data_IF_122531154269
#
_entry.id   IF_122531154269
#
_cell.length_a   1.000
_cell.length_b   1.000
_cell.length_c   1.000
_cell.angle_alpha   90.00
_cell.angle_beta   90.00
_cell.angle_gamma   90.00
#
_symmetry.space_group_name_H-M   'P 1'
#
loop_
_entity.id
_entity.type
_entity.pdbx_description
1 polymer ?
#
# COMPACT_ATOMS: atom_id res chain seq x y z
N UNK A 1 -24.71 -8.07 -10.08
CA UNK A 1 -23.42 -8.55 -10.44
C UNK A 1 -23.23 -9.80 -9.01
N UNK A 2 -23.47 -11.04 -9.89
CA UNK A 2 -22.84 -11.72 -9.44
C UNK A 2 -21.46 -12.20 -8.77
N UNK A 3 -20.91 -11.81 -7.79
CA UNK A 3 -19.62 -12.74 -7.47
C UNK A 3 -19.21 -13.91 -7.73
N UNK A 4 -19.07 -14.00 -9.26
CA UNK A 4 -18.16 -15.19 -9.53
C UNK A 4 -16.63 -15.41 -8.91
N UNK A 5 -15.92 -16.80 -9.18
CA UNK A 5 -15.07 -16.62 -8.32
C UNK A 5 -13.88 -16.09 -9.00
N UNK A 6 -14.00 -16.43 -10.44
CA UNK A 6 -13.05 -15.21 -11.61
C UNK A 6 -12.86 -13.75 -11.19
N UNK A 7 -14.50 -13.56 -10.67
CA UNK A 7 -14.33 -12.17 -10.51
C UNK A 7 -13.51 -11.72 -9.20
N UNK A 8 -13.83 -12.97 -7.79
CA UNK A 8 -13.17 -12.81 -6.72
C UNK A 8 -11.49 -12.59 -7.28
N UNK A 9 -10.95 -13.56 -8.42
CA UNK A 9 -9.49 -13.72 -8.02
C UNK A 9 -8.88 -12.16 -8.41
N UNK A 10 -9.84 -11.85 -9.62
CA UNK A 10 -9.31 -10.75 -10.06
C UNK A 10 -9.40 -9.09 -8.88
N UNK A 11 -10.22 -9.29 -8.00
CA UNK A 11 -10.12 -8.39 -7.19
C UNK A 11 -9.14 -8.59 -6.19
N UNK A 12 -8.57 -10.08 -5.93
CA UNK A 12 -8.00 -10.15 -5.42
C UNK A 12 -6.38 -9.75 -5.62
N UNK A 13 -6.02 -9.32 -7.04
CA UNK A 13 -4.56 -8.77 -7.11
C UNK A 13 -5.12 -7.40 -7.80
N UNK A 14 -6.33 -6.84 -7.28
CA UNK A 14 -6.45 -5.15 -7.80
C UNK A 14 -7.21 -4.83 -9.00
N UNK A 15 -7.55 -5.85 -9.34
CA UNK A 15 -8.27 -5.82 -10.97
C UNK A 15 -9.99 -5.84 -10.89
N UNK A 16 -10.42 -5.55 -12.22
CA UNK A 16 -12.10 -5.83 -11.97
C UNK A 16 -12.18 -4.50 -11.43
N UNK A 17 -14.33 -4.96 -11.39
CA UNK A 17 -14.52 -3.39 -10.75
C UNK A 17 -14.06 -2.89 -9.37
N UNK A 18 -12.97 -3.07 -9.21
CA UNK A 18 -12.03 -1.90 -8.40
C UNK A 18 -11.43 -0.79 -8.19
N UNK A 19 -12.65 0.09 -7.81
CA UNK A 19 -12.63 1.37 -7.82
C UNK A 19 -12.02 2.08 -6.65
N UNK A 20 -10.76 2.74 -6.38
CA UNK A 20 -10.19 2.93 -5.50
C UNK A 20 -9.56 4.57 -5.96
N UNK A 21 -9.23 5.74 -5.07
CA UNK A 21 -8.52 6.91 -5.29
C UNK A 21 -6.84 6.67 -4.99
N UNK A 22 -5.99 7.34 -5.28
CA UNK A 22 -5.13 7.12 -4.96
C UNK A 22 -4.91 7.31 -3.30
N UNK A 23 -5.95 8.51 -2.59
CA UNK A 23 -5.64 8.90 -1.32
C UNK A 23 -6.13 7.40 -0.02
N UNK A 24 -7.20 7.10 -0.91
CA UNK A 24 -7.54 5.52 -0.12
C UNK A 24 -6.85 4.71 -0.10
N UNK A 25 -6.54 4.30 -1.73
CA UNK A 25 -5.00 3.27 -1.59
C UNK A 25 -3.80 3.50 -0.24
N UNK A 26 -3.00 4.92 -0.70
CA UNK A 26 -2.38 5.34 0.37
C UNK A 26 -2.69 4.88 1.88
N UNK A 27 -4.22 5.75 2.38
CA UNK A 27 -5.13 5.30 3.60
C UNK A 27 -4.77 3.84 4.09
N UNK A 28 -4.99 2.83 3.14
CA UNK A 28 -5.46 1.45 3.60
C UNK A 28 -3.71 1.20 3.80
N UNK A 29 -2.99 1.41 2.84
CA UNK A 29 -1.33 0.92 3.30
C UNK A 29 -0.70 1.81 4.36
N UNK A 30 -1.01 2.56 5.39
CA UNK A 30 -0.71 2.84 6.55
C UNK A 30 -1.24 2.28 7.58
N UNK A 31 -1.74 1.01 6.95
CA UNK A 31 -1.89 -0.30 8.38
C UNK A 31 -0.93 -1.04 8.76
N UNK A 32 0.19 -1.19 7.35
CA UNK A 32 1.38 -2.01 7.69
C UNK A 32 2.66 -1.09 8.44
N UNK A 33 2.06 0.23 8.16
CA UNK A 33 3.36 1.31 8.59
C UNK A 33 2.98 1.26 10.40
N UNK A 34 1.79 1.34 10.63
CA UNK A 34 1.61 2.15 11.59
C UNK A 34 1.14 0.68 12.25
N UNK A 35 1.08 -0.41 12.32
CA UNK A 35 1.26 -1.91 13.33
C UNK A 35 -0.11 -1.98 13.82
N UNK A 36 -1.10 -1.73 12.48
CA UNK A 36 -2.52 -1.84 12.91
C UNK A 36 -3.58 -0.60 12.96
N UNK A 37 -2.95 0.51 13.71
CA UNK A 37 -3.22 2.05 13.50
C UNK A 37 -3.49 2.64 12.27
N UNK A 38 -4.33 2.89 12.08
CA UNK A 38 -4.70 3.70 10.39
C UNK A 38 -4.75 5.41 11.10
N UNK A 39 -3.86 6.42 10.65
CA UNK A 39 -4.77 7.75 10.97
C UNK A 39 -5.13 8.10 10.03
N UNK A 40 -6.08 9.35 10.35
CA UNK A 40 -6.89 10.06 9.66
C UNK A 40 -6.17 10.84 8.93
N UNK A 41 -6.47 10.71 8.01
CA UNK A 41 -5.73 11.81 6.83
C UNK A 41 -6.30 13.18 7.08
N UNK A 42 -5.49 13.99 7.39
CA UNK A 42 -5.84 15.45 7.45
C UNK A 42 -4.48 16.69 6.30
N UNK A 43 -5.36 17.76 6.11
CA UNK A 43 -4.39 18.57 5.16
C UNK A 43 -3.53 19.58 6.37
N UNK A 44 -4.23 20.16 7.08
CA UNK A 44 -4.07 21.02 7.90
C UNK A 44 -3.50 20.33 9.41
N UNK A 45 -2.28 21.19 9.87
CA UNK A 45 -1.62 20.61 10.93
C UNK A 45 -2.01 20.43 12.24
N UNK A 46 -2.16 19.44 12.96
CA UNK A 46 -2.57 19.04 14.19
C UNK A 46 -2.13 18.55 15.27
N UNK A 47 -2.07 19.64 16.72
CA UNK A 47 -1.36 18.70 17.59
C UNK A 47 -1.77 17.34 18.00
N UNK A 48 -3.33 16.76 17.77
CA UNK A 48 -3.33 15.42 18.10
C UNK A 48 -3.84 14.97 16.93
N UNK A 49 -3.58 13.35 16.84
CA UNK A 49 -3.90 12.48 15.57
C UNK A 49 -4.85 11.67 15.98
N UNK A 50 -6.34 11.91 15.53
CA UNK A 50 -7.00 10.30 15.29
C UNK A 50 -6.75 9.32 15.10
N UNK A 51 -7.03 8.19 14.90
CA UNK A 51 -6.54 6.66 14.31
C UNK A 51 -7.65 5.77 14.60
N UNK A 52 -7.96 4.77 13.49
CA UNK A 52 -8.31 3.79 13.40
C UNK A 52 -7.89 2.13 13.90
N UNK A 53 -7.96 1.52 14.69
CA UNK A 53 -7.32 -0.12 15.12
C UNK A 53 -8.34 -0.59 13.81
N UNK A 54 -7.95 -1.12 13.38
CA UNK A 54 -7.99 -2.63 12.70
C UNK A 54 -8.36 -3.99 13.60
N UNK A 55 -8.78 -5.35 13.00
CA UNK A 55 -8.82 -6.15 13.24
C UNK A 55 -7.91 -7.29 13.08
N UNK A 56 -7.13 -6.71 12.46
CA UNK A 56 -5.82 -7.50 11.77
C UNK A 56 -4.84 -8.04 12.49
N UNK A 57 -4.17 -9.13 12.52
CA UNK A 57 -3.53 -9.85 13.78
C UNK A 57 -2.27 -8.78 13.32
N UNK A 58 -1.20 -8.63 14.74
CA UNK A 58 -0.26 -8.13 14.35
C UNK A 58 1.09 -9.38 13.92
N UNK A 59 0.38 -10.34 13.97
CA UNK A 59 1.78 -11.64 13.13
C UNK A 59 1.40 -11.88 11.40
N UNK A 60 -0.17 -11.15 11.52
CA UNK A 60 -0.69 -10.92 9.68
C UNK A 60 -0.11 -10.10 9.58
N UNK A 61 -0.19 -8.47 10.07
CA UNK A 61 0.92 -7.37 9.49
C UNK A 61 2.45 -7.63 8.92
N UNK A 62 2.73 -8.25 10.01
CA UNK A 62 4.36 -8.49 10.28
C UNK A 62 4.98 -9.17 9.17
N UNK A 63 4.34 -10.35 8.84
CA UNK A 63 4.66 -10.74 7.72
C UNK A 63 4.19 -10.41 6.15
N UNK A 64 2.64 -9.83 6.12
CA UNK A 64 2.76 -8.66 4.83
C UNK A 64 4.49 -8.25 4.64
N UNK A 65 4.33 -6.79 5.82
CA UNK A 65 5.12 -6.09 6.19
C UNK A 65 7.01 -6.83 5.31
N UNK A 66 7.36 -7.51 5.97
CA UNK A 66 8.68 -8.63 5.41
C UNK A 66 8.29 -8.55 3.84
N UNK A 67 7.20 -9.41 3.18
CA UNK A 67 6.94 -9.39 1.77
C UNK A 67 7.44 -8.25 1.38
N UNK A 68 6.63 -7.29 1.53
CA UNK A 68 6.58 -5.61 1.37
C UNK A 68 8.15 -5.40 0.79
N UNK A 69 8.88 -5.42 2.15
CA UNK A 69 10.17 -5.28 2.51
C UNK A 69 11.22 -5.63 1.11
N UNK A 70 10.76 -6.79 1.12
CA UNK A 70 11.19 -8.11 0.14
C UNK A 70 11.21 -7.69 -1.52
N UNK A 71 9.73 -6.89 -1.45
CA UNK A 71 9.82 -6.73 -2.65
C UNK A 71 10.51 -5.47 -3.41
N UNK A 72 11.43 -4.40 -2.56
CA UNK A 72 12.24 -3.58 -2.77
C UNK A 72 13.22 -4.25 -2.77
N UNK A 73 13.55 -4.96 -1.76
CA UNK A 73 15.12 -5.69 -1.29
C UNK A 73 15.86 -6.57 -2.32
N UNK A 74 14.81 -7.21 -3.11
CA UNK A 74 15.20 -8.13 -4.46
C UNK A 74 14.10 -8.53 -5.72
N UNK A 75 12.75 -7.79 -4.98
CA UNK A 75 11.72 -8.53 -6.12
C UNK A 75 11.49 -7.19 -6.83
N UNK A 76 10.12 -6.93 -7.21
CA UNK A 76 9.74 -5.65 -8.65
C UNK A 76 10.18 -4.43 -8.51
N UNK A 77 10.54 -3.87 -6.98
CA UNK A 77 10.42 -2.51 -6.48
C UNK A 77 11.98 -2.16 -6.30
N UNK A 78 12.86 -2.67 -7.17
CA UNK A 78 13.67 -2.56 -6.32
C UNK A 78 14.31 -1.16 -6.96
N UNK A 79 14.08 -0.60 -7.83
CA UNK A 79 14.47 1.10 -8.18
C UNK A 79 13.55 1.88 -7.05
N UNK A 80 13.07 1.84 -6.15
CA UNK A 80 12.90 2.11 -4.69
C UNK A 80 13.65 2.12 -3.32
N UNK A 81 14.32 1.49 -3.94
CA UNK A 81 15.77 1.31 -2.82
C UNK A 81 16.57 2.72 -2.47
N UNK A 82 17.08 3.14 -0.89
CA UNK A 82 17.69 4.28 -0.80
C UNK A 82 18.97 3.79 0.42
N UNK A 83 19.62 4.34 -0.01
CA UNK A 83 21.01 3.58 0.74
C UNK A 83 20.77 3.53 2.47
N UNK A 84 20.18 4.36 2.98
CA UNK A 84 20.12 4.85 4.42
C UNK A 84 19.02 3.69 4.67
N UNK A 85 18.32 3.58 4.87
CA UNK A 85 17.22 2.65 5.22
C UNK A 85 16.24 2.24 4.66
N UNK A 86 15.86 1.52 4.93
CA UNK A 86 14.88 -0.21 3.81
C UNK A 86 13.87 0.59 4.00
N UNK A 87 13.03 0.19 2.59
CA UNK A 87 12.19 0.63 2.09
C UNK A 87 10.86 -0.53 2.01
N UNK A 88 9.58 -0.48 2.33
CA UNK A 88 8.88 -1.52 2.28
C UNK A 88 7.53 -0.82 1.27
N UNK A 89 7.40 -1.75 0.15
CA UNK A 89 6.45 -0.89 -0.70
C UNK A 89 6.06 -2.52 -1.48
N UNK A 90 5.11 -1.26 -2.50
CA UNK A 90 4.38 -2.62 -3.85
C UNK A 90 4.51 -1.43 -4.91
N UNK A 91 4.53 -2.07 -5.90
CA UNK A 91 4.62 -2.19 -7.47
C UNK A 91 3.05 -2.72 -7.83
N UNK A 92 2.55 -1.81 -8.83
CA UNK A 92 0.98 -2.11 -9.02
C UNK A 92 1.10 -1.92 -10.97
N UNK A 93 0.90 -2.51 -11.75
CA UNK A 93 -0.27 -2.47 -13.27
C UNK A 93 -1.50 -2.71 -13.14
N UNK A 94 -2.22 -2.03 -13.43
CA UNK A 94 -3.32 -1.72 -14.04
C UNK A 94 -3.91 -1.66 -15.23
N UNK A 95 -4.34 -2.43 -15.65
CA UNK A 95 -4.64 -2.93 -16.99
C UNK A 95 -5.52 -1.99 -17.47
N UNK A 96 -5.33 -1.07 -19.34
CA UNK A 96 -6.08 0.24 -19.11
C UNK A 96 -6.85 -0.26 -20.78
N UNK A 97 -7.81 -0.72 -20.63
CA UNK A 97 -9.13 -1.09 -22.33
C UNK A 97 -8.79 -0.07 -23.10
N UNK A 98 -8.70 1.20 -22.83
CA UNK A 98 -8.41 2.30 -23.63
C UNK A 98 -6.86 2.99 -23.97
N UNK A 99 -6.06 2.88 -23.43
CA UNK A 99 -4.47 3.37 -23.42
C UNK A 99 -3.38 2.63 -22.91
N UNK A 100 -2.93 3.19 -22.69
CA UNK A 100 -1.45 2.87 -21.59
C UNK A 100 -2.04 2.47 -20.29
N UNK A 101 -1.28 1.32 -20.11
CA UNK A 101 -1.54 1.02 -18.45
C UNK A 101 -1.05 1.63 -17.39
N UNK A 102 -1.60 1.97 -16.61
CA UNK A 102 -1.15 2.42 -15.21
C UNK A 102 -0.20 2.06 -14.08
N UNK A 103 0.76 2.69 -14.21
CA UNK A 103 1.85 2.01 -13.11
C UNK A 103 1.59 3.02 -11.81
N UNK A 104 1.65 2.25 -10.95
CA UNK A 104 1.73 2.80 -9.21
C UNK A 104 2.75 2.34 -9.13
N UNK A 105 3.18 2.79 -7.65
CA UNK A 105 4.22 2.34 -6.52
C UNK A 105 3.59 3.03 -4.90
N UNK A 106 3.51 2.35 -4.42
CA UNK A 106 2.95 2.46 -2.70
C UNK A 106 4.05 2.09 -1.72
N UNK A 107 4.41 3.05 -1.14
CA UNK A 107 5.34 2.37 0.23
C UNK A 107 6.17 3.32 1.50
N UNK A 108 6.58 3.05 2.20
CA UNK A 108 6.93 3.79 3.75
C UNK A 108 8.01 3.60 4.13
N UNK A 109 8.64 4.13 4.55
CA UNK A 109 10.51 4.14 5.23
C UNK A 109 10.43 5.26 6.65
N UNK A 110 11.38 5.16 7.01
CA UNK A 110 12.49 3.59 7.20
C UNK A 110 10.95 2.54 7.57
N UNK A 111 11.34 1.12 7.11
CA UNK A 111 11.05 -0.13 7.55
C UNK A 111 10.03 -0.40 8.76
N UNK A 112 11.09 -0.08 9.84
CA UNK A 112 11.29 -0.46 11.08
C UNK A 112 10.51 0.84 11.83
N UNK A 113 11.10 1.87 11.59
CA UNK A 113 10.01 3.42 12.20
C UNK A 113 9.70 3.79 11.16
N UNK A 114 8.37 3.51 10.62
CA UNK A 114 7.88 4.78 9.58
C UNK A 114 7.69 6.10 9.63
N UNK A 115 8.28 6.77 9.18
CA UNK A 115 8.26 8.55 9.50
C UNK A 115 7.45 8.62 7.87
N UNK A 116 7.21 8.12 6.97
CA UNK A 116 6.76 8.86 5.71
C UNK A 116 6.44 7.44 4.70
N UNK A 117 5.53 7.87 4.05
CA UNK A 117 4.30 7.08 2.66
C UNK A 117 4.48 8.08 1.55
N UNK A 118 4.91 7.21 0.26
CA UNK A 118 4.97 7.86 -0.94
C UNK A 118 3.77 6.85 -1.42
N UNK A 119 3.02 7.38 -2.12
CA UNK A 119 1.92 7.01 -3.35
C UNK A 119 2.56 7.67 -4.82
N UNK A 120 2.87 7.04 -5.77
CA UNK A 120 3.23 7.59 -7.37
C UNK A 120 2.16 6.42 -7.93
N UNK A 121 1.28 7.48 -9.41
CA UNK A 121 0.98 6.80 -9.67
C UNK A 121 0.70 7.84 -11.42
N UNK A 122 1.02 6.86 -12.57
CA UNK A 122 1.21 7.74 -13.82
C UNK A 122 0.43 6.95 -14.92
#
# INVERSE_FOLDING_TARGET
MNWTEGHMFNLSIGQGDLLVTPLQLAYAFTVFANNGEIPIPHVKKREKYDYHTTTISKQAIETVKQGLKGVVSFGTGTLARVDNFEVCGKTGTVQNPHGEDHSLFVGFAPSDDPQILVFVFV
#
